data_IF_265602550155
#
_entry.id   IF_265602550155
#
_cell.length_a   1.000
_cell.length_b   1.000
_cell.length_c   1.000
_cell.angle_alpha   90.00
_cell.angle_beta   90.00
_cell.angle_gamma   90.00
#
_symmetry.space_group_name_H-M   'P 1'
#
loop_
_entity.id
_entity.type
_entity.pdbx_description
1 polymer ?
#
# COMPACT_ATOMS: atom_id res chain seq x y z
N UNK A 1 33.91 55.89 -8.31
CA UNK A 1 33.33 55.53 -6.97
C UNK A 1 32.40 55.61 -7.17
N UNK A 2 31.75 53.94 -6.21
CA UNK A 2 32.72 52.65 -5.67
C UNK A 2 32.42 51.62 -6.02
N UNK A 3 32.73 50.38 -6.08
CA UNK A 3 32.37 49.31 -6.66
C UNK A 3 32.20 48.41 -5.61
N UNK A 4 30.81 47.63 -5.18
CA UNK A 4 30.44 46.70 -4.16
C UNK A 4 31.00 45.30 -4.31
N UNK A 5 31.92 44.87 -3.66
CA UNK A 5 32.25 43.14 -3.59
C UNK A 5 31.86 42.13 -2.44
N UNK A 6 30.84 41.70 -2.65
CA UNK A 6 30.21 40.50 -1.61
C UNK A 6 31.24 39.59 -2.31
N UNK A 7 31.65 39.19 -0.87
CA UNK A 7 32.55 37.98 -0.58
C UNK A 7 31.66 36.66 0.05
N UNK A 8 31.33 35.98 -1.09
CA UNK A 8 30.97 34.35 -0.25
C UNK A 8 31.77 33.85 0.37
N UNK A 9 31.80 33.50 1.35
CA UNK A 9 32.89 32.66 2.31
C UNK A 9 32.18 31.04 2.52
N UNK A 10 32.83 30.15 1.86
CA UNK A 10 32.46 28.44 1.70
C UNK A 10 32.90 28.30 2.77
N UNK A 11 32.02 27.39 3.95
CA UNK A 11 32.83 26.64 4.63
C UNK A 11 32.81 25.32 4.87
N UNK A 12 33.58 24.88 4.91
CA UNK A 12 34.11 23.24 4.61
C UNK A 12 33.57 22.81 6.06
N UNK A 13 33.02 21.71 6.29
CA UNK A 13 32.30 20.93 7.51
C UNK A 13 32.23 19.68 7.59
N UNK A 14 33.50 19.22 8.39
CA UNK A 14 34.44 18.24 8.74
C UNK A 14 33.77 16.57 8.14
N UNK A 15 33.86 15.77 7.81
CA UNK A 15 33.41 14.77 7.26
C UNK A 15 34.06 13.63 8.78
N UNK A 16 32.97 13.87 10.26
CA UNK A 16 33.02 12.69 10.74
C UNK A 16 32.82 11.09 10.71
N UNK A 17 33.97 10.62 10.67
CA UNK A 17 33.73 8.97 10.20
C UNK A 17 33.14 8.09 11.83
N UNK A 18 32.21 7.88 11.49
CA UNK A 18 31.46 7.24 12.66
C UNK A 18 30.77 5.69 12.42
N UNK A 19 31.88 4.51 12.61
CA UNK A 19 31.41 3.55 12.81
C UNK A 19 30.70 2.98 13.77
N UNK A 20 29.70 2.45 13.50
CA UNK A 20 28.44 2.13 14.36
C UNK A 20 28.29 0.51 14.28
N UNK A 21 28.62 -0.21 15.36
CA UNK A 21 28.52 -1.88 15.45
C UNK A 21 27.18 -2.23 15.25
N UNK A 22 26.95 -3.21 14.20
CA UNK A 22 25.61 -3.68 14.41
C UNK A 22 25.33 -4.78 15.32
N UNK A 23 24.88 -4.73 16.44
CA UNK A 23 24.54 -5.96 17.45
C UNK A 23 23.24 -6.20 16.98
N UNK A 24 23.62 -7.78 16.16
CA UNK A 24 21.88 -8.42 15.66
C UNK A 24 21.98 -8.96 17.27
N UNK A 25 20.29 -8.77 17.51
CA UNK A 25 19.50 -9.08 18.51
C UNK A 25 18.97 -9.95 17.99
N UNK A 26 19.20 -10.92 18.06
CA UNK A 26 18.13 -12.48 17.27
C UNK A 26 17.00 -12.77 18.46
N UNK A 27 15.54 -12.43 17.69
CA UNK A 27 14.33 -12.35 18.35
C UNK A 27 14.49 -14.31 18.12
N UNK A 28 14.64 -15.01 18.92
CA UNK A 28 14.21 -16.49 18.66
C UNK A 28 12.85 -16.59 18.58
N UNK A 29 12.05 -16.95 18.22
CA UNK A 29 10.37 -17.16 18.23
C UNK A 29 10.59 -18.96 18.48
N UNK A 30 10.66 -18.82 19.51
CA UNK A 30 10.27 -20.23 20.14
C UNK A 30 8.63 -20.91 19.03
N UNK A 31 9.09 -22.14 18.83
CA UNK A 31 7.55 -22.70 18.31
C UNK A 31 7.83 -23.70 19.35
N UNK A 32 6.71 -23.93 20.01
CA UNK A 32 5.92 -25.22 20.98
C UNK A 32 5.76 -26.14 19.97
N UNK A 33 6.46 -27.42 19.51
CA UNK A 33 5.75 -28.00 18.98
C UNK A 33 4.67 -29.35 19.58
N UNK A 34 3.71 -29.29 19.62
CA UNK A 34 2.42 -30.46 20.25
C UNK A 34 3.16 -31.65 19.61
N UNK A 35 3.39 -32.50 20.57
CA UNK A 35 3.75 -33.82 20.12
C UNK A 35 2.57 -34.82 19.81
N UNK A 36 1.91 -35.25 19.09
CA UNK A 36 1.03 -36.06 18.72
C UNK A 36 0.91 -37.39 17.74
N UNK A 37 1.07 -38.80 18.57
CA UNK A 37 1.55 -39.96 18.27
C UNK A 37 0.90 -40.10 16.87
N UNK A 38 1.25 -40.24 15.71
CA UNK A 38 0.48 -41.01 14.81
C UNK A 38 0.98 -42.25 14.57
N UNK A 39 0.10 -43.75 14.03
CA UNK A 39 0.74 -45.14 13.45
C UNK A 39 1.22 -44.72 12.21
N UNK A 40 2.05 -45.65 12.22
CA UNK A 40 2.93 -45.60 10.89
C UNK A 40 1.93 -46.14 9.61
N UNK A 41 2.01 -45.75 8.66
CA UNK A 41 1.54 -46.65 7.70
C UNK A 41 2.62 -46.52 6.51
N UNK A 42 3.02 -47.57 5.64
CA UNK A 42 4.04 -48.30 4.83
C UNK A 42 3.41 -48.58 4.01
N UNK A 43 3.31 -47.57 2.81
CA UNK A 43 2.62 -47.17 1.47
C UNK A 43 4.30 -47.32 0.86
N UNK A 44 4.85 -48.16 -0.25
CA UNK A 44 5.04 -47.85 -1.49
C UNK A 44 5.01 -46.51 -2.26
N UNK A 45 5.64 -45.66 -2.20
CA UNK A 45 4.96 -44.37 -2.84
C UNK A 45 6.30 -44.08 -4.27
N UNK A 46 5.62 -44.58 -5.34
CA UNK A 46 6.60 -44.33 -6.51
C UNK A 46 6.78 -42.83 -6.65
N UNK A 47 8.20 -42.59 -6.93
CA UNK A 47 8.62 -41.30 -6.89
C UNK A 47 8.81 -40.78 -8.10
N UNK A 48 7.41 -39.52 -8.46
CA UNK A 48 7.41 -39.04 -9.62
C UNK A 48 8.62 -37.32 -9.61
N UNK A 49 9.57 -37.77 -9.90
CA UNK A 49 10.55 -36.37 -10.17
C UNK A 49 9.85 -35.50 -10.52
N UNK A 50 9.17 -34.39 -10.36
CA UNK A 50 9.30 -33.34 -10.53
C UNK A 50 9.75 -32.39 -10.14
N UNK A 51 10.89 -32.14 -10.99
CA UNK A 51 11.85 -30.51 -10.49
C UNK A 51 10.98 -29.59 -10.46
N UNK A 52 11.46 -28.84 -9.25
CA UNK A 52 10.48 -27.54 -8.96
C UNK A 52 11.34 -26.66 -10.11
N UNK A 53 10.34 -26.15 -10.66
CA UNK A 53 10.00 -25.08 -11.34
C UNK A 53 11.14 -24.00 -10.84
N UNK A 54 11.83 -23.55 -11.15
CA UNK A 54 12.77 -21.86 -10.82
C UNK A 54 12.06 -21.13 -11.03
N UNK A 55 11.18 -20.51 -10.13
CA UNK A 55 10.47 -19.25 -10.21
C UNK A 55 11.35 -18.63 -10.68
N UNK A 56 10.75 -17.61 -12.23
CA UNK A 56 11.59 -16.94 -12.65
C UNK A 56 11.84 -15.36 -12.27
N UNK A 57 12.94 -15.27 -12.10
CA UNK A 57 13.40 -13.82 -11.23
C UNK A 57 12.46 -12.71 -11.51
N UNK A 58 12.10 -12.27 -10.07
CA UNK A 58 11.19 -11.20 -10.50
C UNK A 58 11.89 -9.62 -10.95
N UNK A 59 11.14 -9.00 -11.94
CA UNK A 59 12.18 -8.07 -12.27
C UNK A 59 12.62 -6.58 -11.62
N UNK A 60 13.78 -6.29 -10.96
CA UNK A 60 13.66 -5.29 -10.31
C UNK A 60 12.61 -3.85 -10.26
N UNK A 61 12.50 -3.05 -9.39
CA UNK A 61 11.70 -2.52 -9.73
C UNK A 61 12.17 -0.97 -10.98
N UNK A 62 13.60 -0.80 -10.71
CA UNK A 62 14.68 -0.39 -11.71
C UNK A 62 14.40 -0.80 -13.16
N UNK A 63 14.25 -2.05 -13.14
CA UNK A 63 14.11 -2.80 -14.50
C UNK A 63 12.80 -2.27 -15.00
N UNK A 64 11.79 -2.40 -14.32
CA UNK A 64 10.78 -1.89 -14.52
C UNK A 64 10.39 -0.87 -14.98
N UNK A 65 10.69 0.03 -14.06
CA UNK A 65 10.85 1.46 -14.35
C UNK A 65 11.09 1.71 -15.85
N UNK A 66 12.57 0.82 -16.58
CA UNK A 66 13.11 1.31 -17.52
C UNK A 66 12.52 0.79 -18.35
N UNK A 67 11.86 -0.10 -18.72
CA UNK A 67 10.88 -0.94 -19.24
C UNK A 67 9.55 0.30 -19.85
N UNK A 68 8.75 0.25 -18.92
CA UNK A 68 7.73 1.49 -18.94
C UNK A 68 8.28 2.49 -19.94
N UNK A 69 9.36 3.11 -19.27
CA UNK A 69 9.58 4.69 -19.77
C UNK A 69 10.21 3.97 -21.05
N UNK A 70 11.12 3.27 -21.32
CA UNK A 70 11.11 2.64 -23.18
C UNK A 70 9.82 2.67 -24.35
N UNK A 71 8.62 1.87 -23.47
CA UNK A 71 7.52 1.67 -24.42
C UNK A 71 6.90 2.88 -24.34
N UNK A 72 6.69 3.93 -23.52
CA UNK A 72 6.37 5.24 -23.27
C UNK A 72 6.77 5.97 -24.85
N UNK A 73 8.33 6.14 -24.56
CA UNK A 73 9.37 6.80 -25.15
C UNK A 73 8.69 6.69 -27.27
N UNK A 74 8.67 5.60 -27.37
CA UNK A 74 8.09 5.31 -28.59
C UNK A 74 6.75 5.60 -29.63
N UNK A 75 6.18 6.41 -28.26
CA UNK A 75 4.74 6.50 -28.80
C UNK A 75 4.69 7.97 -29.31
N UNK A 76 4.61 8.53 -30.37
CA UNK A 76 4.20 9.24 -30.64
C UNK A 76 3.04 10.01 -31.05
N UNK A 77 2.69 11.40 -30.01
CA UNK A 77 1.11 11.67 -30.14
C UNK A 77 0.36 11.62 -31.63
N UNK A 78 -0.41 11.61 -31.27
CA UNK A 78 -1.31 11.48 -32.70
C UNK A 78 -1.93 12.91 -32.21
N UNK A 79 -2.53 13.74 -33.46
CA UNK A 79 -3.27 14.36 -33.79
C UNK A 79 -4.48 14.16 -33.68
N UNK A 80 -5.17 15.54 -32.91
CA UNK A 80 -6.61 15.37 -32.52
C UNK A 80 -7.29 15.45 -33.78
N UNK A 81 -7.76 14.34 -34.06
CA UNK A 81 -8.88 13.57 -35.06
C UNK A 81 -10.12 13.68 -34.45
N UNK A 82 -11.37 13.85 -34.87
CA UNK A 82 -12.71 13.19 -34.11
C UNK A 82 -13.11 12.19 -33.80
N UNK A 83 -12.84 11.87 -32.26
CA UNK A 83 -13.06 11.25 -31.22
C UNK A 83 -14.27 10.43 -32.08
N UNK A 84 -13.89 9.13 -32.21
CA UNK A 84 -14.95 7.76 -32.63
C UNK A 84 -15.88 7.85 -30.98
N UNK A 85 -15.35 7.00 -30.07
CA UNK A 85 -15.90 7.42 -28.53
C UNK A 85 -15.06 8.16 -27.31
N UNK A 86 -15.24 7.34 -26.51
CA UNK A 86 -14.77 7.51 -25.27
C UNK A 86 -14.02 6.31 -24.35
N UNK A 87 -12.96 6.15 -24.19
CA UNK A 87 -12.18 5.08 -23.66
C UNK A 87 -12.03 5.61 -21.91
N UNK A 88 -12.57 4.72 -20.99
CA UNK A 88 -12.59 5.10 -19.63
C UNK A 88 -12.02 4.25 -18.69
N UNK A 89 -10.74 4.87 -17.85
CA UNK A 89 -9.67 4.10 -16.89
C UNK A 89 -10.97 4.55 -15.61
N UNK A 90 -10.80 3.02 -15.00
CA UNK A 90 -11.38 2.75 -13.59
C UNK A 90 -10.36 2.17 -12.73
N UNK A 91 -10.07 2.83 -12.12
CA UNK A 91 -9.12 2.83 -11.22
C UNK A 91 -9.47 2.41 -10.00
N UNK A 92 -8.67 2.06 -8.97
CA UNK A 92 -9.35 2.11 -7.35
C UNK A 92 -8.85 3.09 -7.20
N UNK A 93 -10.40 3.80 -6.19
CA UNK A 93 -10.22 4.88 -5.78
C UNK A 93 -9.51 5.04 -4.40
N UNK A 94 -9.18 4.05 -4.03
CA UNK A 94 -8.18 4.28 -2.83
C UNK A 94 -6.94 3.22 -3.09
N UNK A 95 -5.92 3.42 -3.10
CA UNK A 95 -4.48 2.73 -2.88
C UNK A 95 -3.65 2.61 -1.40
N UNK A 96 -3.13 1.45 -1.29
CA UNK A 96 -2.45 1.59 0.01
C UNK A 96 -1.06 1.00 -0.46
N UNK A 97 -0.27 2.26 -0.41
CA UNK A 97 1.07 1.75 0.31
C UNK A 97 1.82 0.93 1.36
N UNK A 98 2.16 -0.41 1.16
CA UNK A 98 2.57 -1.54 2.37
C UNK A 98 3.65 -1.91 1.78
N UNK A 99 4.55 -1.90 0.88
CA UNK A 99 5.93 -2.43 0.73
C UNK A 99 6.56 -1.18 -0.12
N UNK A 100 7.43 -1.45 -0.70
CA UNK A 100 8.80 -0.48 -1.72
C UNK A 100 7.97 -0.61 -2.92
N UNK A 101 7.53 -2.01 -3.73
CA UNK A 101 6.77 -2.20 -4.91
C UNK A 101 5.65 -3.11 -4.87
N UNK A 102 4.66 -2.61 -5.14
CA UNK A 102 3.51 -3.54 -5.62
C UNK A 102 2.86 -3.09 -6.96
N UNK A 103 1.94 -4.02 -6.93
CA UNK A 103 0.65 -3.73 -8.34
C UNK A 103 -0.64 -3.59 -7.94
N UNK A 104 -1.09 -2.45 -8.71
CA UNK A 104 -2.89 -2.53 -8.49
C UNK A 104 -3.84 -2.46 -9.60
N UNK A 105 -4.68 -3.20 -9.63
CA UNK A 105 -5.56 -3.49 -11.05
C UNK A 105 -6.35 -2.43 -11.29
N UNK A 106 -6.33 -2.29 -12.25
CA UNK A 106 -7.08 -0.99 -13.66
C UNK A 106 -7.88 -2.07 -14.25
N UNK A 107 -9.22 -1.07 -14.70
CA UNK A 107 -9.77 -1.38 -15.53
C UNK A 107 -10.36 -0.68 -16.76
N UNK A 108 -10.58 -0.95 -18.24
CA UNK A 108 -11.07 -0.37 -19.20
C UNK A 108 -12.24 -0.14 -19.24
N UNK A 109 -13.09 0.98 -19.47
CA UNK A 109 -14.67 0.58 -19.69
C UNK A 109 -14.83 1.58 -20.84
N UNK A 110 -16.08 1.79 -21.79
CA UNK A 110 -16.73 2.60 -22.75
C UNK A 110 -15.89 2.51 -24.11
N UNK A 111 -16.14 2.67 -25.00
CA UNK A 111 -16.31 2.72 -26.58
C UNK A 111 -14.69 1.83 -26.74
N UNK A 112 -13.97 2.07 -25.70
CA UNK A 112 -12.55 0.61 -25.78
C UNK A 112 -12.99 -0.61 -25.64
N UNK A 113 -13.77 -0.52 -24.73
CA UNK A 113 -14.55 -1.91 -24.99
C UNK A 113 -15.08 -2.70 -25.87
N UNK A 114 -15.89 -1.83 -26.55
CA UNK A 114 -16.96 -2.38 -27.47
C UNK A 114 -16.04 -2.62 -28.78
N UNK A 115 -15.27 -1.77 -29.05
CA UNK A 115 -13.96 -2.28 -30.15
C UNK A 115 -13.39 -3.30 -29.77
N UNK A 116 -12.94 -4.18 -30.75
CA UNK A 116 -11.66 -5.76 -30.36
C UNK A 116 -10.85 -5.01 -30.58
N UNK A 117 -9.83 -4.78 -29.10
CA UNK A 117 -8.50 -4.41 -29.27
C UNK A 117 -8.35 -3.18 -29.18
N UNK A 118 -8.34 -2.55 -28.66
CA UNK A 118 -7.99 -1.12 -27.98
C UNK A 118 -6.52 -1.12 -27.31
N UNK A 119 -5.72 -0.36 -28.09
CA UNK A 119 -4.47 -0.08 -27.42
C UNK A 119 -4.53 1.28 -26.40
N UNK A 120 -4.67 1.27 -25.18
CA UNK A 120 -4.99 2.81 -23.99
C UNK A 120 -3.97 3.02 -23.28
N UNK A 121 -3.57 4.12 -22.95
CA UNK A 121 -2.58 4.84 -21.48
C UNK A 121 -3.14 5.52 -20.88
N UNK A 122 -3.24 5.24 -19.45
CA UNK A 122 -3.18 6.20 -18.61
C UNK A 122 -2.22 6.80 -17.79
N UNK A 123 -1.47 7.87 -16.82
CA UNK A 123 -0.07 7.87 -16.40
C UNK A 123 -0.78 8.45 -15.39
N UNK A 124 0.14 8.95 -14.41
CA UNK A 124 0.44 9.68 -13.13
C UNK A 124 1.10 10.22 -13.50
N UNK A 125 1.19 11.90 -13.64
CA UNK A 125 2.77 12.66 -13.44
C UNK A 125 2.96 13.25 -12.17
N UNK A 126 4.44 13.75 -12.24
CA UNK A 126 4.57 14.68 -11.29
C UNK A 126 4.14 15.86 -11.79
N UNK A 127 4.60 17.00 -11.13
CA UNK A 127 4.28 18.66 -11.56
C UNK A 127 5.32 18.96 -12.70
N UNK A 128 6.40 18.07 -12.81
CA UNK A 128 7.37 18.27 -14.61
C UNK A 128 6.48 17.27 -15.21
N UNK A 129 5.26 17.07 -15.24
CA UNK A 129 4.85 16.11 -16.32
C UNK A 129 5.65 14.57 -16.44
N UNK A 130 6.72 14.04 -15.46
CA UNK A 130 7.39 13.08 -15.63
C UNK A 130 6.36 12.28 -15.27
N UNK A 131 5.72 10.61 -15.74
CA UNK A 131 5.59 9.89 -15.22
C UNK A 131 5.64 8.40 -14.50
N UNK A 132 5.28 9.04 -13.44
CA UNK A 132 5.50 8.68 -11.79
C UNK A 132 5.07 6.89 -11.86
N UNK A 133 3.78 6.48 -12.62
CA UNK A 133 3.18 5.09 -12.66
C UNK A 133 2.22 5.05 -14.20
N UNK A 134 1.80 4.36 -14.84
CA UNK A 134 0.92 4.11 -16.00
C UNK A 134 0.39 2.59 -16.23
N UNK A 135 -0.64 2.81 -16.68
CA UNK A 135 -0.54 1.30 -17.14
C UNK A 135 -1.42 1.48 -18.50
N UNK A 136 -1.12 0.27 -19.06
CA UNK A 136 -1.04 0.06 -20.60
C UNK A 136 -2.18 -1.03 -20.72
N UNK A 137 -3.48 -0.57 -21.56
CA UNK A 137 -4.29 -1.86 -21.78
C UNK A 137 -3.53 -1.98 -23.44
N UNK A 138 -2.83 -3.18 -23.53
CA UNK A 138 -2.76 -3.82 -25.25
C UNK A 138 -3.88 -4.93 -25.46
N UNK A 139 -4.83 -4.27 -26.35
CA UNK A 139 -6.08 -4.86 -26.15
C UNK A 139 -6.94 -5.97 -25.11
N UNK A 140 -6.43 -5.46 -23.88
CA UNK A 140 -7.02 -6.02 -22.85
C UNK A 140 -7.86 -4.91 -22.31
N UNK A 141 -8.20 -5.62 -21.11
CA UNK A 141 -9.74 -4.74 -20.38
C UNK A 141 -9.57 -4.62 -18.62
N UNK A 142 -8.52 -5.39 -18.48
CA UNK A 142 -7.63 -5.30 -17.26
C UNK A 142 -5.87 -4.71 -17.60
N UNK A 143 -5.77 -4.16 -16.73
CA UNK A 143 -4.38 -3.79 -16.45
C UNK A 143 -3.97 -3.49 -15.10
N UNK A 144 -2.77 -3.69 -14.97
CA UNK A 144 -1.57 -3.52 -13.80
C UNK A 144 -0.57 -1.81 -13.72
N UNK A 145 -1.01 -1.47 -12.50
CA UNK A 145 -0.42 0.04 -13.00
C UNK A 145 1.01 -0.48 -11.62
N UNK A 146 2.55 -0.20 -11.56
CA UNK A 146 3.26 -0.41 -10.63
C UNK A 146 2.74 0.81 -10.06
N UNK A 147 3.15 0.40 -8.53
CA UNK A 147 2.90 1.32 -6.93
C UNK A 147 4.49 1.05 -6.28
N UNK A 148 5.13 2.09 -6.65
CA UNK A 148 6.19 2.67 -5.94
C UNK A 148 5.93 3.38 -4.38
N UNK A 149 7.20 2.96 -3.19
CA UNK A 149 6.98 3.67 -2.33
C UNK A 149 6.97 5.21 -2.35
N UNK A 150 7.69 5.57 -3.17
CA UNK A 150 8.23 6.96 -3.48
C UNK A 150 7.28 7.69 -4.33
N UNK A 151 6.22 6.82 -4.28
CA UNK A 151 4.88 7.53 -4.93
C UNK A 151 4.24 8.68 -4.47
N UNK A 152 4.20 10.23 -5.01
CA UNK A 152 3.75 11.09 -3.83
C UNK A 152 2.30 10.91 -3.42
N UNK A 153 1.95 10.50 -1.93
CA UNK A 153 0.89 10.45 -1.49
C UNK A 153 -0.04 11.53 -1.70
N UNK A 154 -1.10 11.14 -1.69
CA UNK A 154 -2.55 12.07 -1.59
C UNK A 154 -3.47 11.51 -3.13
N UNK A 155 -3.97 12.87 -3.37
CA UNK A 155 -5.06 12.80 -4.02
C UNK A 155 -4.19 12.67 -5.69
N UNK A 156 -4.25 11.22 -6.63
CA UNK A 156 -3.36 11.84 -7.51
C UNK A 156 -4.69 11.82 -8.91
N UNK A 157 -3.82 12.35 -10.20
CA UNK A 157 -4.81 12.23 -11.21
C UNK A 157 -4.39 11.73 -12.43
N UNK A 158 -5.15 10.79 -13.30
CA UNK A 158 -4.89 9.80 -14.14
C UNK A 158 -4.77 10.94 -15.39
N UNK A 159 -3.94 10.75 -16.35
CA UNK A 159 -4.00 11.68 -17.75
C UNK A 159 -4.37 10.53 -18.88
N UNK A 160 -5.09 10.79 -19.43
CA UNK A 160 -5.07 10.24 -20.92
C UNK A 160 -3.62 10.50 -21.56
N UNK A 161 -2.89 9.20 -22.30
CA UNK A 161 -1.97 9.75 -23.20
C UNK A 161 -2.43 8.98 -24.81
N UNK A 162 -2.72 8.54 -24.54
CA UNK A 162 -3.12 7.48 -26.34
C UNK A 162 -4.14 6.23 -26.03
N UNK A 163 -5.29 6.68 -27.21
CA UNK A 163 -5.85 5.56 -26.78
C UNK A 163 -6.37 5.35 -28.83
N UNK A 164 -6.14 4.53 -28.96
CA UNK A 164 -6.60 3.62 -30.14
C UNK A 164 -6.96 2.29 -30.55
N UNK A 165 -7.83 2.00 -31.59
CA UNK A 165 -7.81 0.54 -32.22
C UNK A 165 -7.13 0.03 -33.27
N UNK A 166 -6.98 -0.82 -33.98
CA UNK A 166 -6.18 -1.60 -34.96
C UNK A 166 -6.41 -1.04 -36.42
N UNK A 167 -7.32 -0.58 -35.80
CA UNK A 167 -7.93 0.57 -37.70
C UNK A 167 -7.57 1.71 -37.25
N UNK A 168 -6.85 2.28 -36.50
CA UNK A 168 -5.68 3.80 -35.71
C UNK A 168 -7.09 4.48 -35.88
N UNK A 169 -8.64 4.69 -35.59
CA UNK A 169 -9.40 5.09 -34.42
C UNK A 169 -8.78 5.95 -33.29
N UNK A 170 -8.67 7.01 -33.26
CA UNK A 170 -8.51 7.78 -31.64
C UNK A 170 -9.54 7.92 -30.88
N UNK A 171 -9.70 7.57 -30.13
CA UNK A 171 -10.82 7.43 -29.07
C UNK A 171 -10.20 8.58 -27.79
N UNK A 172 -11.00 9.61 -27.24
CA UNK A 172 -11.03 10.41 -26.48
C UNK A 172 -10.90 9.28 -24.58
N UNK A 173 -10.22 10.08 -23.75
CA UNK A 173 -9.66 9.15 -22.41
C UNK A 173 -10.17 9.79 -21.17
N UNK A 174 -10.73 9.76 -20.36
CA UNK A 174 -11.15 10.52 -19.09
C UNK A 174 -10.10 10.90 -17.91
N UNK A 175 -10.27 11.94 -17.29
CA UNK A 175 -9.03 11.74 -15.99
C UNK A 175 -9.43 11.69 -14.36
N UNK A 176 -9.50 10.49 -14.53
CA UNK A 176 -10.23 9.74 -13.43
C UNK A 176 -9.13 9.83 -12.31
N UNK A 177 -9.38 10.20 -10.85
CA UNK A 177 -8.38 10.07 -9.68
C UNK A 177 -8.72 8.74 -8.51
N UNK A 178 -7.36 8.68 -7.96
CA UNK A 178 -6.92 7.55 -7.12
C UNK A 178 -6.34 8.44 -6.05
N UNK A 179 -6.67 8.06 -4.38
CA UNK A 179 -6.00 8.88 -3.34
C UNK A 179 -4.80 7.57 -2.45
N UNK A 180 -3.84 7.93 -2.81
CA UNK A 180 -2.12 7.17 -2.19
C UNK A 180 -2.18 7.91 -1.22
N UNK A 181 -2.09 6.30 0.13
CA UNK A 181 -1.89 6.95 1.35
C UNK A 181 -1.08 5.33 2.25
N UNK A 182 -0.37 5.56 2.79
CA UNK A 182 0.47 4.39 3.31
C UNK A 182 -0.61 3.79 3.97
N UNK A 183 -0.33 2.16 4.23
CA UNK A 183 -0.81 1.40 5.10
C UNK A 183 -0.77 1.35 6.34
N UNK A 184 -1.57 1.11 7.53
CA UNK A 184 -1.31 1.19 8.87
C UNK A 184 -2.24 -0.73 8.90
N UNK A 185 -2.12 -0.98 10.17
CA UNK A 185 -2.77 -2.22 11.05
C UNK A 185 -2.88 -2.18 12.31
N UNK A 186 -4.02 -2.79 12.82
CA UNK A 186 -4.03 -2.28 14.47
C UNK A 186 -4.53 -4.00 14.98
N UNK A 187 -3.86 -3.80 16.10
CA UNK A 187 -3.97 -5.24 16.59
C UNK A 187 -4.88 -4.42 18.33
N UNK A 188 -5.47 -5.58 18.64
CA UNK A 188 -6.39 -5.63 20.13
C UNK A 188 -6.76 -7.18 20.60
N UNK A 189 -6.07 -6.61 21.93
CA UNK A 189 -5.81 -7.93 22.70
C UNK A 189 -7.03 -7.34 24.02
N UNK A 190 -7.74 -8.32 24.83
CA UNK A 190 -8.75 -8.07 25.66
C UNK A 190 -8.05 -9.20 26.79
N UNK A 191 -8.30 -8.74 28.05
CA UNK A 191 -8.20 -9.82 28.89
C UNK A 191 -8.93 -9.29 30.38
N UNK A 192 -9.58 -10.29 31.09
CA UNK A 192 -10.83 -10.60 32.58
C UNK A 192 -10.17 -10.57 33.45
N UNK A 193 -10.29 -10.38 34.64
CA UNK A 193 -9.82 -10.69 35.91
C UNK A 193 -11.05 -10.07 36.92
N UNK A 194 -11.81 -11.13 36.79
CA UNK A 194 -13.45 -10.89 37.59
C UNK A 194 -14.26 -9.78 37.30
N UNK A 195 -14.70 -8.42 37.11
CA UNK A 195 -15.12 -7.65 36.76
C UNK A 195 -14.11 -6.92 36.21
N UNK A 196 -12.72 -6.91 36.36
CA UNK A 196 -12.21 -5.59 35.76
C UNK A 196 -11.71 -6.14 34.31
N UNK A 197 -11.68 -5.48 32.94
CA UNK A 197 -11.48 -5.46 32.29
C UNK A 197 -10.74 -4.62 31.31
N UNK A 198 -9.24 -5.27 30.68
CA UNK A 198 -7.88 -5.02 30.14
C UNK A 198 -8.25 -4.80 28.77
N UNK A 199 -8.00 -3.79 28.43
CA UNK A 199 -7.91 -3.91 26.29
C UNK A 199 -6.49 -3.11 26.34
N UNK A 200 -6.00 -3.92 25.10
CA UNK A 200 -4.57 -3.46 24.83
C UNK A 200 -4.48 -3.43 23.49
N UNK A 201 -4.40 -2.16 22.88
CA UNK A 201 -4.04 -1.68 21.32
C UNK A 201 -2.69 -1.53 21.19
N UNK A 202 -2.69 -1.69 19.30
CA UNK A 202 -1.44 -1.29 18.64
C UNK A 202 -1.55 -1.27 17.39
N UNK A 203 -0.98 -0.41 17.12
CA UNK A 203 -0.87 -0.05 16.13
C UNK A 203 0.66 -0.01 14.96
N UNK A 204 0.63 -0.14 13.60
CA UNK A 204 1.91 -0.23 13.03
C UNK A 204 0.93 0.62 11.88
N UNK A 205 2.27 1.24 11.28
CA UNK A 205 2.26 1.75 9.61
C UNK A 205 3.83 1.27 8.50
N UNK A 206 3.31 1.24 7.31
CA UNK A 206 4.46 1.27 6.68
C UNK A 206 5.64 2.41 6.73
N UNK A 207 6.88 2.42 6.53
CA UNK A 207 7.34 3.54 7.04
C UNK A 207 8.25 3.45 5.10
N UNK A 208 7.64 4.54 4.50
CA UNK A 208 8.21 4.28 2.73
C UNK A 208 10.07 4.33 3.15
N UNK A 209 9.84 5.28 3.95
CA UNK A 209 12.16 5.77 3.71
C UNK A 209 12.69 4.65 4.44
N UNK A 210 11.94 3.48 5.37
CA UNK A 210 12.81 2.42 5.87
C UNK A 210 12.47 0.78 5.29
N UNK A 211 11.46 0.93 4.44
CA UNK A 211 10.74 -0.26 3.59
C UNK A 211 10.46 -1.36 4.80
N UNK A 212 10.09 -1.22 5.82
CA UNK A 212 9.23 -1.68 6.63
C UNK A 212 8.11 -1.14 7.86
N UNK A 213 7.50 -2.16 8.61
CA UNK A 213 6.37 -1.90 9.11
C UNK A 213 7.43 -0.83 10.75
N UNK A 214 6.68 0.10 10.83
CA UNK A 214 6.84 0.73 11.95
C UNK A 214 5.93 1.02 13.29
N UNK A 215 6.15 1.26 14.36
CA UNK A 215 5.37 1.61 15.50
C UNK A 215 4.77 2.58 14.92
N UNK A 216 3.25 2.80 14.73
CA UNK A 216 2.50 4.22 14.61
C UNK A 216 2.18 5.05 16.25
N UNK A 217 3.43 5.81 16.37
CA UNK A 217 3.52 6.75 17.76
C UNK A 217 2.17 7.82 17.69
N UNK A 218 2.09 8.03 18.83
CA UNK A 218 1.17 9.23 18.69
C UNK A 218 -0.14 9.18 18.18
N UNK A 219 -0.21 8.61 17.57
CA UNK A 219 -1.85 8.38 16.50
C UNK A 219 -3.21 7.93 17.45
N UNK A 220 -4.05 9.16 17.27
CA UNK A 220 -5.19 8.78 18.12
C UNK A 220 -6.28 7.88 17.33
N UNK A 221 -7.27 7.46 18.25
CA UNK A 221 -8.09 6.47 18.49
C UNK A 221 -8.85 6.12 19.25
N UNK A 222 -10.17 5.55 18.69
CA UNK A 222 -11.26 5.10 20.15
C UNK A 222 -11.27 3.86 20.13
N UNK A 223 -11.30 2.95 21.63
CA UNK A 223 -11.96 2.08 21.75
C UNK A 223 -13.29 1.97 21.47
N UNK A 224 -14.26 1.15 20.61
CA UNK A 224 -15.65 1.02 20.61
C UNK A 224 -16.04 -0.70 21.36
N UNK A 225 -16.94 -0.93 22.23
CA UNK A 225 -17.65 -1.94 22.32
C UNK A 225 -19.09 -2.20 21.23
N UNK A 226 -19.64 -3.17 21.57
CA UNK A 226 -21.05 -3.62 21.70
C UNK A 226 -21.59 -4.57 21.99
N UNK A 227 -23.02 -4.84 22.26
CA UNK A 227 -23.40 -6.23 22.71
C UNK A 227 -23.06 -7.22 21.63
N UNK A 228 -22.62 -8.00 22.34
CA UNK A 228 -22.16 -9.48 21.93
C UNK A 228 -23.47 -9.92 20.63
N UNK A 229 -23.29 -10.13 19.38
CA UNK A 229 -24.17 -10.08 18.34
C UNK A 229 -25.01 -8.95 17.79
N UNK A 230 -24.54 -7.66 18.49
CA UNK A 230 -25.56 -6.68 17.94
C UNK A 230 -24.50 -5.82 16.88
N UNK A 231 -25.30 -4.85 16.24
CA UNK A 231 -24.81 -4.69 15.08
C UNK A 231 -24.01 -2.89 15.50
N UNK A 232 -24.86 -2.13 16.32
CA UNK A 232 -23.99 -1.01 16.63
C UNK A 232 -23.17 -0.66 17.14
N UNK A 233 -21.96 -0.02 17.04
CA UNK A 233 -20.99 0.47 18.14
C UNK A 233 -20.84 1.89 18.63
N UNK A 234 -20.92 1.60 19.77
CA UNK A 234 -20.72 2.46 20.67
C UNK A 234 -19.32 2.67 21.66
N UNK A 235 -18.91 4.07 21.70
CA UNK A 235 -17.00 4.54 21.37
C UNK A 235 -17.26 5.03 23.55
N UNK A 236 -16.13 3.78 23.67
CA UNK A 236 -15.95 3.94 24.91
C UNK A 236 -14.80 4.73 25.90
N UNK A 237 -13.27 4.98 24.86
CA UNK A 237 -12.60 5.45 25.02
C UNK A 237 -11.98 6.01 24.27
N UNK A 238 -11.51 7.54 24.15
CA UNK A 238 -10.50 7.94 23.22
C UNK A 238 -9.35 7.74 23.72
N UNK A 239 -8.26 7.43 22.66
CA UNK A 239 -6.68 7.61 22.87
C UNK A 239 -5.75 8.14 22.33
N UNK A 240 -4.74 8.02 22.81
CA UNK A 240 -3.13 8.28 22.38
C UNK A 240 -2.30 7.48 22.36
N UNK A 241 -1.63 6.57 21.27
CA UNK A 241 -0.88 5.95 20.87
C UNK A 241 0.68 6.45 21.98
N UNK A 242 1.23 5.72 22.54
CA UNK A 242 2.53 5.66 22.97
C UNK A 242 3.68 5.46 21.86
N UNK A 243 5.46 5.76 22.16
CA UNK A 243 6.13 5.13 21.30
C UNK A 243 6.38 3.93 20.67
N UNK A 244 5.41 2.87 20.81
CA UNK A 244 5.65 1.60 20.74
C UNK A 244 4.60 1.20 19.96
N UNK A 245 3.54 2.63 19.65
CA UNK A 245 2.23 2.55 18.76
C UNK A 245 1.28 1.96 19.45
N UNK A 246 1.14 2.02 20.82
CA UNK A 246 0.55 0.85 21.71
C UNK A 246 -0.49 1.73 22.77
N UNK A 247 -1.36 1.48 23.42
CA UNK A 247 -2.11 2.06 24.44
C UNK A 247 -2.94 1.21 25.09
N UNK A 248 -3.33 1.31 26.56
CA UNK A 248 -3.90 0.40 27.36
C UNK A 248 -4.71 0.56 28.44
N UNK A 249 -6.02 0.26 27.74
CA UNK A 249 -7.04 0.71 28.79
C UNK A 249 -8.12 -0.38 29.75
N UNK A 250 -7.91 0.39 31.40
CA UNK A 250 -8.85 -0.68 31.98
C UNK A 250 -10.02 -0.31 32.08
N UNK A 251 -11.25 -1.01 32.84
CA UNK A 251 -12.16 -0.57 33.14
C UNK A 251 -13.21 -1.45 34.26
N UNK A 252 -14.11 -1.27 34.63
CA UNK A 252 -14.90 -2.61 35.26
C UNK A 252 -16.44 -2.68 34.67
N UNK A 253 -16.29 -4.09 34.68
CA UNK A 253 -17.69 -4.30 33.94
C UNK A 253 -18.17 -5.87 34.32
N UNK A 254 -19.61 -6.38 34.62
CA UNK A 254 -19.75 -7.74 34.50
C UNK A 254 -20.53 -8.08 33.05
N UNK A 255 -20.37 -7.08 32.29
CA UNK A 255 -21.27 -7.49 30.70
C UNK A 255 -20.40 -7.59 30.18
N UNK A 256 -20.44 -9.03 29.18
CA UNK A 256 -19.58 -9.41 27.81
C UNK A 256 -19.93 -8.61 26.84
N UNK A 257 -19.03 -7.63 26.20
CA UNK A 257 -18.80 -7.02 24.76
C UNK A 257 -17.89 -7.75 23.89
N UNK A 258 -18.47 -7.43 22.67
CA UNK A 258 -17.30 -7.30 21.56
C UNK A 258 -16.77 -5.63 21.52
N UNK A 259 -15.35 -5.71 21.49
CA UNK A 259 -14.51 -4.32 21.64
C UNK A 259 -13.42 -4.69 20.21
N UNK A 260 -13.47 -3.36 19.65
CA UNK A 260 -12.29 -3.00 18.66
C UNK A 260 -11.55 -1.53 18.87
N UNK A 261 -10.58 -1.52 18.30
CA UNK A 261 -9.92 -0.25 17.96
C UNK A 261 -10.19 0.66 16.61
N UNK A 262 -10.37 1.73 16.61
CA UNK A 262 -10.56 2.68 15.22
C UNK A 262 -9.41 3.61 15.56
N UNK A 263 -8.42 3.73 14.62
CA UNK A 263 -7.45 4.49 14.31
C UNK A 263 -7.47 5.74 13.83
N UNK A 264 -7.79 6.65 13.89
CA UNK A 264 -8.28 8.01 12.51
C UNK A 264 -7.12 8.02 11.99
N UNK A 265 -7.74 8.10 10.15
CA UNK A 265 -7.29 8.34 9.14
C UNK A 265 -6.76 9.56 9.15
N UNK A 266 -4.94 9.97 8.75
CA UNK A 266 -4.44 11.00 8.04
C UNK A 266 -4.40 11.19 7.24
N UNK A 267 -3.89 12.52 6.33
CA UNK A 267 -4.07 12.81 5.22
C UNK A 267 -2.82 12.14 4.32
N UNK A 268 -2.35 11.71 4.90
CA UNK A 268 -1.02 10.65 4.07
C UNK A 268 -0.86 8.89 4.81
N UNK A 269 -1.47 8.31 5.63
CA UNK A 269 -2.15 7.25 6.55
C UNK A 269 -3.47 7.21 5.92
N UNK A 270 -3.43 5.61 6.10
CA UNK A 270 -4.88 5.29 6.13
C UNK A 270 -4.83 4.92 7.45
N UNK A 271 -6.24 5.42 7.83
CA UNK A 271 -7.08 5.24 9.20
C UNK A 271 -7.46 3.07 9.13
N UNK A 272 -6.85 2.71 10.51
CA UNK A 272 -6.88 0.93 10.76
C UNK A 272 -7.84 0.79 11.80
N UNK A 273 -8.94 -0.05 11.60
CA UNK A 273 -9.64 -1.11 12.69
C UNK A 273 -9.02 -2.51 12.80
N UNK A 274 -9.03 -2.40 14.22
CA UNK A 274 -8.26 -3.74 14.39
C UNK A 274 -9.76 -4.74 13.96
N UNK A 275 -9.09 -6.30 14.27
CA UNK A 275 -10.37 -7.38 14.60
C UNK A 275 -11.11 -7.34 15.90
N UNK A 276 -11.88 -7.44 16.00
CA UNK A 276 -12.69 -7.71 17.12
C UNK A 276 -12.65 -8.46 17.80
N UNK A 277 -12.27 -8.16 19.21
CA UNK A 277 -12.47 -9.31 20.42
C UNK A 277 -13.16 -9.17 21.43
N UNK A 278 -13.91 -10.45 22.45
CA UNK A 278 -14.99 -10.66 22.85
C UNK A 278 -14.71 -10.44 24.80
N UNK A 279 -14.73 -9.99 26.09
CA UNK A 279 -14.95 -10.22 27.09
C UNK A 279 -16.16 -10.35 27.69
#
# INVERSE_FOLDING_TARGET
MAQLTHRLRVGVADLGDHTNHRKQVGFMIRRLAVLGALPAIVGLGIATGASPAQAAPTPSPAAYRATVLRAAAKMQPHAAGTSYETCSLVPPARVRVVQQFDLFNNRLTGGCVLHKGPSAIWYIGDSLGQSISSVLFDHETSGVAPLFAETPLGQQTWKGWIAFDAEGHNYSQNTPTTTFKVGSWAGLQTSRSGSKVTIDTRAVRYATSLDYNIPWANETGVIQYRAKGGTAWTSLKSFTTNSAGATSYSYTSTATWDYRAVYTEQSTIWGATSPTSQR
#
